data_IF_620481691091
#
_entry.id   IF_620481691091
#
_cell.length_a   1.000
_cell.length_b   1.000
_cell.length_c   1.000
_cell.angle_alpha   90.00
_cell.angle_beta   90.00
_cell.angle_gamma   90.00
#
_symmetry.space_group_name_H-M   'P 1'
#
loop_
_entity.id
_entity.type
_entity.pdbx_description
1 polymer ?
#
# COMPACT_ATOMS: atom_id res chain seq x y z
N UNK A 1 28.89 -3.38 3.14
CA UNK A 1 28.57 -4.82 2.13
C UNK A 1 28.06 -6.22 3.20
N UNK A 2 26.96 -6.65 2.73
CA UNK A 2 26.76 -7.14 0.89
C UNK A 2 25.28 -6.55 1.41
N UNK A 3 24.74 -5.91 0.14
CA UNK A 3 24.03 -6.25 -0.96
C UNK A 3 24.39 -7.68 -1.13
N UNK A 4 23.49 -8.34 -1.14
CA UNK A 4 24.50 -9.74 -1.84
C UNK A 4 24.38 -9.89 -3.38
N UNK A 5 24.99 -10.75 -3.76
CA UNK A 5 25.70 -10.76 -5.01
C UNK A 5 24.51 -10.98 -6.38
N UNK A 6 23.27 -11.06 -5.87
CA UNK A 6 21.62 -10.99 -6.24
C UNK A 6 21.03 -10.39 -6.14
N UNK A 7 21.52 -8.52 -5.62
CA UNK A 7 20.63 -7.27 -5.24
C UNK A 7 19.62 -7.98 -3.98
N UNK A 8 20.31 -8.78 -3.37
CA UNK A 8 18.97 -8.65 -1.82
C UNK A 8 19.21 -7.96 -0.76
N UNK A 9 18.42 -7.02 -0.30
CA UNK A 9 18.47 -6.54 0.91
C UNK A 9 18.00 -6.62 1.84
N UNK A 10 18.60 -7.57 3.04
CA UNK A 10 17.95 -7.88 3.97
C UNK A 10 17.53 -7.27 4.64
N UNK A 11 16.22 -6.72 5.41
CA UNK A 11 15.53 -5.97 5.97
C UNK A 11 15.38 -6.03 7.29
N UNK A 12 16.14 -7.07 7.81
CA UNK A 12 16.44 -6.97 9.52
C UNK A 12 16.64 -5.74 10.08
N UNK A 13 17.54 -5.22 9.58
CA UNK A 13 18.13 -4.10 10.33
C UNK A 13 16.95 -2.68 9.31
N UNK A 14 16.72 -1.74 10.29
CA UNK A 14 16.00 -0.92 9.32
C UNK A 14 17.13 0.26 8.88
N UNK A 15 18.39 0.57 9.16
CA UNK A 15 19.12 1.45 8.79
C UNK A 15 19.86 0.58 7.78
N UNK A 16 19.50 -0.50 7.16
CA UNK A 16 20.24 -1.26 6.15
C UNK A 16 19.35 -0.87 4.98
N UNK A 17 17.94 -1.04 4.61
CA UNK A 17 17.27 -0.46 3.68
C UNK A 17 17.62 0.91 3.38
N UNK A 18 17.26 1.79 4.12
CA UNK A 18 17.80 3.62 4.00
C UNK A 18 19.39 3.74 3.56
N UNK A 19 20.15 3.28 4.52
CA UNK A 19 21.58 3.39 3.27
C UNK A 19 21.20 2.31 1.99
N UNK A 20 20.70 1.41 2.01
CA UNK A 20 21.03 1.38 0.77
C UNK A 20 20.12 1.82 -0.23
N UNK A 21 19.26 2.24 -0.10
CA UNK A 21 18.14 2.94 -0.75
C UNK A 21 19.34 4.50 -1.59
N UNK A 22 19.80 5.08 -0.47
CA UNK A 22 20.29 6.41 -0.88
C UNK A 22 21.28 5.69 -1.41
N UNK A 23 22.51 4.63 -1.07
CA UNK A 23 23.41 3.99 -2.21
C UNK A 23 23.13 4.27 -3.43
N UNK A 24 21.45 3.16 -3.78
CA UNK A 24 21.53 3.37 -4.78
C UNK A 24 21.22 4.12 -6.17
N UNK A 25 20.64 5.18 -4.90
CA UNK A 25 20.00 6.54 -5.76
C UNK A 25 21.05 7.52 -6.04
N UNK A 26 22.54 7.59 -4.95
CA UNK A 26 23.69 8.34 -5.43
C UNK A 26 24.80 7.57 -6.10
N UNK A 27 24.54 5.99 -6.26
CA UNK A 27 25.34 5.66 -7.79
C UNK A 27 25.40 6.14 -9.06
N UNK A 28 26.72 6.66 -9.46
CA UNK A 28 26.78 6.62 -10.27
C UNK A 28 26.67 5.86 -11.70
N UNK A 29 26.10 6.43 -12.72
CA UNK A 29 25.06 5.65 -13.58
C UNK A 29 26.13 5.84 -15.05
N UNK A 30 26.17 4.77 -15.76
CA UNK A 30 26.83 4.84 -17.00
C UNK A 30 26.41 5.91 -18.07
N UNK A 31 26.91 7.19 -18.63
CA UNK A 31 27.11 7.99 -19.53
C UNK A 31 25.43 7.77 -20.82
N UNK A 32 24.49 8.13 -20.77
CA UNK A 32 23.54 8.11 -21.34
C UNK A 32 22.08 7.26 -20.90
N UNK A 33 22.30 6.88 -19.23
CA UNK A 33 21.26 5.94 -18.74
C UNK A 33 20.42 6.86 -17.86
N UNK A 34 20.42 8.25 -17.59
CA UNK A 34 19.85 8.85 -16.46
C UNK A 34 19.73 8.81 -15.23
N UNK A 35 18.85 9.30 -15.05
CA UNK A 35 18.94 8.98 -13.20
C UNK A 35 18.06 7.65 -13.18
N UNK A 36 18.24 6.74 -12.07
CA UNK A 36 17.18 6.35 -11.38
C UNK A 36 15.94 6.41 -11.26
N UNK A 37 15.17 5.52 -11.88
CA UNK A 37 13.97 5.69 -11.76
C UNK A 37 12.63 5.22 -11.40
N UNK A 38 13.02 4.21 -10.79
CA UNK A 38 12.20 3.58 -10.11
C UNK A 38 13.01 2.08 -8.89
N UNK A 39 12.78 1.77 -8.05
CA UNK A 39 13.39 0.93 -7.48
C UNK A 39 12.13 -0.28 -6.86
N UNK A 40 12.01 -1.17 -7.21
CA UNK A 40 10.46 -2.27 -6.70
C UNK A 40 11.72 -2.99 -5.45
N UNK A 41 10.72 -3.39 -4.38
CA UNK A 41 11.26 -3.92 -3.33
C UNK A 41 10.33 -4.90 -3.16
N UNK A 42 11.05 -6.03 -3.41
CA UNK A 42 10.24 -7.50 -3.24
C UNK A 42 10.27 -8.11 -1.79
N UNK A 43 9.20 -8.08 -0.64
CA UNK A 43 8.93 -8.40 0.38
C UNK A 43 8.96 -9.69 0.54
N UNK A 44 9.59 -10.27 1.24
CA UNK A 44 8.99 -12.18 2.20
C UNK A 44 7.18 -12.13 2.00
N UNK A 45 6.75 -13.18 1.88
CA UNK A 45 5.64 -13.50 2.12
C UNK A 45 5.01 -13.27 3.37
N UNK A 46 6.03 -13.28 4.30
CA UNK A 46 5.31 -13.10 5.66
C UNK A 46 5.85 -11.94 6.67
N UNK A 47 6.17 -10.99 5.50
CA UNK A 47 6.73 -9.71 5.90
C UNK A 47 5.60 -8.67 6.44
N UNK A 48 5.31 -7.97 7.16
CA UNK A 48 4.41 -6.91 7.51
C UNK A 48 4.56 -5.72 6.86
N UNK A 49 3.88 -4.85 5.96
CA UNK A 49 4.66 -3.88 5.28
C UNK A 49 5.24 -2.59 6.16
N UNK A 50 4.19 -2.85 7.27
CA UNK A 50 4.10 -1.15 8.42
C UNK A 50 5.40 -1.11 8.44
N UNK A 51 6.58 -1.82 9.21
CA UNK A 51 8.13 -1.37 9.43
C UNK A 51 8.81 -0.88 8.08
N UNK A 52 8.53 -1.53 7.17
CA UNK A 52 9.38 -1.58 5.80
C UNK A 52 8.93 0.21 5.26
N UNK A 53 7.13 0.48 5.40
CA UNK A 53 7.08 1.74 4.98
C UNK A 53 7.08 2.69 6.47
N UNK A 54 7.54 2.59 7.04
CA UNK A 54 8.45 3.21 8.43
C UNK A 54 9.34 3.56 7.80
N UNK A 55 10.30 2.92 7.68
CA UNK A 55 11.65 2.77 7.78
C UNK A 55 11.85 3.60 5.83
N UNK A 56 10.67 3.19 5.32
CA UNK A 56 10.88 4.53 3.71
C UNK A 56 10.25 6.19 4.20
N UNK A 57 9.45 6.18 5.18
CA UNK A 57 9.56 7.26 5.27
C UNK A 57 10.36 8.25 6.42
N UNK A 58 11.77 7.63 6.39
CA UNK A 58 13.04 8.56 6.75
C UNK A 58 13.12 9.49 6.13
N UNK A 59 13.22 10.65 6.94
CA UNK A 59 13.75 11.96 6.26
C UNK A 59 14.84 11.95 4.74
N UNK A 60 15.47 11.26 5.54
CA UNK A 60 16.74 11.52 4.23
C UNK A 60 15.99 10.99 2.59
N UNK A 61 15.24 9.72 3.06
CA UNK A 61 14.72 9.53 2.15
C UNK A 61 13.39 10.13 1.30
N UNK A 62 12.86 10.62 2.40
CA UNK A 62 11.81 11.76 2.08
C UNK A 62 12.11 12.90 1.28
N UNK A 63 13.44 13.46 1.53
CA UNK A 63 14.00 14.42 1.04
C UNK A 63 14.26 14.10 -0.56
N UNK A 64 14.43 12.80 -0.75
CA UNK A 64 14.69 12.33 -2.21
C UNK A 64 13.17 12.98 -3.17
N UNK A 65 12.57 13.13 -2.71
CA UNK A 65 10.97 12.86 -3.27
C UNK A 65 10.38 12.02 -4.23
N UNK A 66 11.23 10.68 -3.43
CA UNK A 66 10.76 9.05 -3.61
C UNK A 66 8.77 9.12 -3.40
N UNK A 67 8.24 8.02 -4.05
CA UNK A 67 6.62 8.19 -4.44
C UNK A 67 6.67 6.32 -4.10
N UNK A 68 6.27 6.13 -2.98
CA UNK A 68 5.73 4.73 -2.48
C UNK A 68 4.46 4.65 -3.29
N UNK A 69 4.09 3.09 -3.77
CA UNK A 69 3.12 1.97 -3.82
C UNK A 69 3.57 0.70 -3.36
N UNK A 70 2.55 0.42 -2.47
CA UNK A 70 2.65 -1.07 -1.96
C UNK A 70 1.68 -2.25 -2.90
N UNK A 71 1.85 -3.01 -3.60
CA UNK A 71 1.27 -3.73 -4.36
C UNK A 71 1.11 -5.03 -3.65
N UNK A 72 0.15 -5.79 -3.37
CA UNK A 72 -0.12 -7.31 -3.11
C UNK A 72 -0.74 -7.77 -3.86
N UNK A 73 -0.38 -9.50 -3.70
CA UNK A 73 -0.98 -10.08 -5.01
C UNK A 73 -1.69 -11.52 -4.53
N UNK A 74 -3.29 -11.21 -4.52
CA UNK A 74 -3.57 -11.97 -3.81
C UNK A 74 -4.35 -13.46 -4.86
N UNK A 75 -3.62 -14.23 -4.18
CA UNK A 75 -3.41 -16.12 -5.32
C UNK A 75 -4.87 -16.54 -5.06
N UNK A 76 -5.80 -16.39 -6.18
CA UNK A 76 -7.25 -16.98 -6.06
C UNK A 76 -6.94 -18.43 -6.67
N UNK A 77 -5.97 -19.38 -6.06
CA UNK A 77 -6.27 -20.56 -6.08
C UNK A 77 -6.21 -20.81 -4.48
N UNK A 78 -5.57 -19.95 -3.68
CA UNK A 78 -6.09 -20.72 -2.62
C UNK A 78 -7.69 -19.66 -1.68
N UNK A 79 -7.57 -20.53 -0.90
CA UNK A 79 -8.90 -20.27 -0.11
C UNK A 79 -9.10 -18.96 0.32
N UNK A 80 -10.27 -18.03 0.40
CA UNK A 80 -10.22 -16.82 0.54
C UNK A 80 -10.97 -16.79 2.01
N UNK A 81 -11.07 -17.87 2.77
CA UNK A 81 -11.48 -17.75 4.14
C UNK A 81 -10.51 -18.32 5.10
N UNK A 82 -9.31 -19.08 4.49
CA UNK A 82 -8.38 -19.01 4.90
C UNK A 82 -7.56 -18.68 5.30
N UNK A 83 -7.11 -17.42 3.90
CA UNK A 83 -6.54 -16.15 3.45
C UNK A 83 -6.71 -15.35 4.41
N UNK A 84 -8.41 -15.28 4.98
CA UNK A 84 -8.32 -14.16 6.13
C UNK A 84 -8.24 -14.25 7.64
N UNK A 85 -8.09 -15.80 7.68
CA UNK A 85 -7.49 -15.72 9.36
C UNK A 85 -6.14 -15.42 9.13
N UNK A 86 -5.61 -15.20 8.37
CA UNK A 86 -3.83 -14.72 8.45
C UNK A 86 -3.73 -13.68 8.67
N UNK A 87 -2.99 -13.37 9.93
CA UNK A 87 -2.41 -11.75 10.03
C UNK A 87 -1.73 -10.72 9.48
N UNK A 88 -0.90 -11.67 8.67
CA UNK A 88 0.39 -11.71 7.99
C UNK A 88 -0.87 -10.99 6.71
N UNK A 89 -1.52 -11.55 5.74
CA UNK A 89 -1.97 -11.55 4.79
C UNK A 89 -2.99 -11.07 4.76
N UNK A 90 -3.77 -10.06 5.75
CA UNK A 90 -4.30 -9.14 6.52
C UNK A 90 -3.93 -7.70 6.56
N UNK A 91 -2.65 -7.86 6.86
CA UNK A 91 -1.41 -6.66 7.25
C UNK A 91 -0.85 -6.26 6.24
N UNK A 92 -1.07 -7.14 5.20
CA UNK A 92 -0.37 -6.85 3.62
C UNK A 92 -1.81 -6.51 2.78
N UNK A 93 -2.82 -6.79 3.00
CA UNK A 93 -3.85 -6.45 1.73
C UNK A 93 -4.70 -5.04 2.31
N UNK A 94 -4.22 -4.72 3.84
CA UNK A 94 -4.86 -3.62 4.50
C UNK A 94 -3.43 -2.33 4.00
N UNK A 95 -2.59 -2.58 3.67
CA UNK A 95 -1.43 -1.69 3.40
C UNK A 95 -1.56 -1.43 1.71
N UNK A 96 -2.33 -2.28 1.15
CA UNK A 96 -2.18 -1.92 -0.32
C UNK A 96 -2.19 -0.71 -0.92
N UNK A 97 -1.87 -0.44 -1.86
CA UNK A 97 -2.31 0.44 -2.72
C UNK A 97 -3.01 -0.18 -3.87
N UNK A 98 -2.90 -1.15 -4.61
CA UNK A 98 -3.43 -1.97 -5.39
C UNK A 98 -3.28 -3.59 -4.90
N UNK A 99 -4.42 -4.48 -5.44
CA UNK A 99 -4.34 -5.65 -4.88
C UNK A 99 -4.80 -6.59 -6.42
N UNK A 100 -3.45 -7.24 -6.99
CA UNK A 100 -3.65 -7.89 -7.82
C UNK A 100 -3.81 -8.89 -7.92
N UNK A 101 -5.22 -9.76 -8.53
CA UNK A 101 -5.69 -10.69 -8.82
C UNK A 101 -4.77 -11.84 -9.59
N UNK A 102 -4.18 -13.34 -8.89
CA UNK A 102 -3.32 -13.78 -9.86
C UNK A 102 -3.90 -15.11 -9.47
N UNK A 103 -3.43 -15.97 -10.45
CA UNK A 103 -4.09 -17.48 -10.73
C UNK A 103 -5.02 -17.51 -11.41
N UNK A 104 -5.65 -16.42 -11.74
CA UNK A 104 -7.54 -16.29 -11.83
C UNK A 104 -7.95 -17.23 -13.13
N UNK A 105 -6.81 -18.17 -13.88
CA UNK A 105 -7.39 -19.22 -14.72
C UNK A 105 -7.72 -20.49 -13.64
N UNK A 106 -7.40 -20.47 -12.75
CA UNK A 106 -7.65 -21.56 -11.46
C UNK A 106 -9.21 -21.47 -11.01
N UNK A 107 -9.67 -20.51 -11.21
CA UNK A 107 -10.96 -19.93 -11.03
C UNK A 107 -11.91 -20.65 -11.77
N UNK A 108 -13.32 -20.83 -10.73
CA UNK A 108 -13.97 -21.30 -12.21
C UNK A 108 -14.77 -19.79 -12.74
N UNK A 109 -15.30 -20.46 -14.30
CA UNK A 109 -15.92 -19.43 -14.82
C UNK A 109 -17.02 -18.39 -14.09
N UNK A 110 -16.73 -17.23 -14.06
CA UNK A 110 -17.60 -16.41 -13.65
C UNK A 110 -17.15 -15.60 -12.06
N UNK A 111 -16.33 -16.23 -11.13
CA UNK A 111 -15.75 -16.61 -9.97
C UNK A 111 -14.43 -15.05 -9.97
N UNK A 112 -14.43 -14.78 -10.85
CA UNK A 112 -13.49 -13.48 -11.12
C UNK A 112 -14.11 -12.42 -10.29
N UNK A 113 -15.25 -11.67 -10.64
CA UNK A 113 -15.63 -10.72 -10.34
C UNK A 113 -16.04 -11.00 -8.68
N UNK A 114 -16.76 -11.67 -8.34
CA UNK A 114 -16.77 -12.51 -6.55
C UNK A 114 -15.31 -12.18 -5.81
N UNK A 115 -14.48 -12.93 -6.45
CA UNK A 115 -13.17 -11.98 -6.01
C UNK A 115 -12.52 -11.36 -5.91
N UNK A 116 -13.06 -10.13 -6.91
CA UNK A 116 -12.87 -9.24 -6.94
C UNK A 116 -13.59 -8.31 -5.95
N UNK A 117 -14.61 -8.60 -5.84
CA UNK A 117 -15.25 -7.88 -4.54
C UNK A 117 -14.90 -7.91 -3.65
N UNK A 118 -14.55 -9.70 -3.15
CA UNK A 118 -14.02 -9.78 -1.77
C UNK A 118 -12.68 -9.09 -1.37
N UNK A 119 -11.84 -8.66 -2.59
CA UNK A 119 -10.37 -8.16 -2.44
C UNK A 119 -10.18 -6.64 -2.05
N UNK A 120 -11.90 -6.13 -2.75
CA UNK A 120 -11.99 -4.93 -2.28
C UNK A 120 -13.17 -4.59 -1.07
N UNK A 121 -13.55 -5.35 -0.61
CA UNK A 121 -14.47 -5.35 0.88
C UNK A 121 -12.92 -5.94 1.60
N UNK A 122 -11.94 -6.37 1.48
CA UNK A 122 -10.85 -6.40 2.52
C UNK A 122 -9.77 -4.78 2.57
N UNK A 123 -10.15 -4.25 1.42
CA UNK A 123 -9.18 -3.01 1.50
C UNK A 123 -9.79 -2.02 0.48
N UNK A 124 -11.20 -1.36 1.02
CA UNK A 124 -11.78 -0.36 -0.37
C UNK A 124 -11.05 0.96 -0.85
N UNK A 125 -9.91 1.08 0.02
CA UNK A 125 -8.60 1.53 -0.94
C UNK A 125 -7.71 1.04 -1.68
N UNK A 126 -7.88 0.09 -1.85
CA UNK A 126 -6.86 -0.02 -3.00
C UNK A 126 -7.52 -0.71 -4.26
N UNK A 127 -7.04 -0.34 -5.23
CA UNK A 127 -7.33 -0.71 -6.80
C UNK A 127 -7.31 -2.18 -6.84
N UNK A 128 -8.40 -2.67 -6.94
CA UNK A 128 -8.31 -4.20 -7.34
C UNK A 128 -7.98 -4.39 -8.84
N UNK A 129 -7.06 -5.17 -9.46
CA UNK A 129 -6.64 -5.92 -10.63
C UNK A 129 -7.16 -6.97 -11.19
N UNK A 130 -8.46 -6.87 -11.82
CA UNK A 130 -8.64 -8.45 -11.68
C UNK A 130 -8.62 -8.71 -13.11
N UNK A 131 -7.28 -8.45 -13.95
CA UNK A 131 -7.28 -8.90 -15.18
C UNK A 131 -6.81 -10.25 -15.94
N UNK A 132 -7.58 -11.47 -16.38
CA UNK A 132 -6.87 -12.40 -17.09
C UNK A 132 -5.59 -12.39 -17.66
N UNK A 133 -5.34 -11.48 -18.67
CA UNK A 133 -3.83 -11.28 -19.45
C UNK A 133 -2.96 -10.95 -18.20
N UNK A 134 -2.41 -12.15 -18.03
CA UNK A 134 -0.93 -11.38 -17.15
C UNK A 134 0.08 -10.75 -17.44
N UNK A 135 0.34 -10.08 -18.68
CA UNK A 135 0.77 -8.64 -19.13
C UNK A 135 0.29 -7.38 -19.10
N UNK A 136 -1.18 -6.92 -18.92
CA UNK A 136 -1.86 -6.39 -18.61
C UNK A 136 -1.97 -6.19 -17.11
N UNK A 137 -1.96 -6.99 -16.05
CA UNK A 137 -2.23 -7.61 -15.09
C UNK A 137 -1.00 -6.74 -14.35
N UNK A 138 0.36 -6.80 -15.20
CA UNK A 138 1.77 -6.55 -14.43
C UNK A 138 1.95 -4.94 -15.35
N UNK A 139 1.34 -4.87 -16.31
CA UNK A 139 0.93 -3.07 -16.60
C UNK A 139 0.63 -2.53 -15.32
N UNK A 140 -0.95 -2.95 -15.37
CA UNK A 140 -1.55 -2.07 -13.91
C UNK A 140 -0.91 -1.71 -12.87
N UNK A 141 -0.10 -3.15 -12.46
CA UNK A 141 0.47 -3.49 -11.18
C UNK A 141 1.43 -2.02 -10.78
N UNK A 142 2.20 -2.13 -11.98
CA UNK A 142 3.62 -1.36 -11.93
C UNK A 142 3.17 -0.29 -12.92
N UNK A 143 1.75 0.19 -13.24
CA UNK A 143 1.56 1.74 -13.79
C UNK A 143 2.00 2.93 -12.98
N UNK A 144 2.55 3.73 -13.66
CA UNK A 144 3.32 5.18 -12.77
C UNK A 144 1.69 5.63 -12.17
N UNK A 145 1.73 5.39 -10.67
CA UNK A 145 0.53 6.61 -10.05
C UNK A 145 0.33 7.61 -10.79
N UNK A 146 -0.85 7.91 -11.42
CA UNK A 146 -1.72 9.60 -11.81
C UNK A 146 -1.80 9.75 -10.61
N UNK A 147 -1.17 11.18 -10.42
CA UNK A 147 -1.39 11.67 -8.90
C UNK A 147 -0.49 11.67 -7.89
N UNK A 148 -0.30 12.34 -7.23
CA UNK A 148 0.11 12.19 -5.63
C UNK A 148 -1.08 11.16 -5.23
N UNK A 149 -1.00 9.82 -4.57
CA UNK A 149 -2.39 9.08 -4.37
C UNK A 149 -3.57 9.71 -3.98
N UNK A 150 -4.54 10.41 -4.81
CA UNK A 150 -5.41 11.31 -4.79
C UNK A 150 -6.24 10.82 -3.44
N UNK A 151 -6.08 10.93 -2.73
CA UNK A 151 -6.77 10.87 -0.93
C UNK A 151 -8.04 11.59 -1.35
N UNK A 152 -8.00 12.45 -2.02
CA UNK A 152 -9.67 12.93 -2.43
C UNK A 152 -10.30 12.21 -3.80
N UNK A 153 -9.62 11.97 -4.77
CA UNK A 153 -10.48 11.03 -5.54
C UNK A 153 -10.90 9.53 -4.71
N UNK A 154 -9.79 8.73 -4.23
CA UNK A 154 -10.08 8.01 -3.08
C UNK A 154 -11.33 8.21 -2.31
N UNK A 155 -10.82 9.20 -1.19
CA UNK A 155 -12.25 9.49 -0.24
C UNK A 155 -13.72 9.89 -1.25
N UNK A 156 -13.55 10.36 -2.26
CA UNK A 156 -14.86 11.02 -3.47
C UNK A 156 -15.40 9.34 -3.71
N UNK A 157 -14.90 8.17 -3.98
CA UNK A 157 -15.55 7.24 -4.17
C UNK A 157 -16.01 6.61 -2.83
N UNK A 158 -15.03 6.80 -2.15
CA UNK A 158 -15.83 6.20 -0.52
C UNK A 158 -17.36 7.25 -0.11
N UNK A 159 -17.03 8.27 -0.62
CA UNK A 159 -17.95 8.98 -0.66
C UNK A 159 -19.67 8.11 -0.96
N UNK A 160 -18.98 7.75 -2.23
CA UNK A 160 -20.65 7.31 -3.17
C UNK A 160 -21.09 5.69 -2.52
N UNK A 161 -19.30 4.76 -2.39
CA UNK A 161 -20.06 3.78 -1.85
C UNK A 161 -20.01 3.48 -0.25
N UNK A 162 -21.21 3.46 -0.16
CA UNK A 162 -21.47 3.12 1.21
C UNK A 162 -20.78 1.72 1.55
N UNK A 163 -19.68 1.34 2.26
CA UNK A 163 -19.13 0.43 2.62
C UNK A 163 -19.63 0.07 4.01
N UNK A 164 -20.69 -1.35 3.55
CA UNK A 164 -20.70 -2.23 4.49
C UNK A 164 -19.39 -3.21 4.44
N UNK A 165 -18.38 -3.27 4.69
CA UNK A 165 -16.86 -3.61 4.83
C UNK A 165 -17.09 -5.29 5.70
N UNK A 166 -16.51 -6.44 4.76
CA UNK A 166 -16.78 -7.63 5.66
C UNK A 166 -16.12 -7.21 6.79
N UNK A 167 -16.63 -7.39 7.80
CA UNK A 167 -15.98 -7.31 8.87
C UNK A 167 -14.74 -8.33 9.59
N UNK A 168 -13.89 -8.52 9.00
CA UNK A 168 -12.57 -8.91 9.43
C UNK A 168 -12.18 -8.89 11.53
N UNK A 169 -12.50 -9.92 11.92
CA UNK A 169 -12.46 -9.61 13.72
C UNK A 169 -11.31 -8.78 14.18
N UNK A 170 -10.19 -8.43 13.19
CA UNK A 170 -9.04 -7.94 13.92
C UNK A 170 -8.47 -6.77 13.37
N UNK A 171 -8.66 -6.73 12.32
CA UNK A 171 -8.27 -5.48 11.16
C UNK A 171 -9.67 -4.71 10.24
N UNK A 172 -9.67 -2.87 11.02
CA UNK A 172 -11.08 -2.20 10.20
C UNK A 172 -10.43 -1.27 9.63
N UNK A 173 -10.74 -1.30 7.99
CA UNK A 173 -10.22 -0.07 7.36
C UNK A 173 -11.82 1.10 7.69
N UNK A 174 -11.92 2.38 8.20
CA UNK A 174 -12.56 2.75 8.57
C UNK A 174 -12.40 4.58 7.96
N UNK A 175 -13.38 5.29 7.34
CA UNK A 175 -13.33 6.25 6.57
C UNK A 175 -14.29 7.29 7.69
N UNK A 176 -13.95 8.33 8.65
CA UNK A 176 -14.54 9.34 9.11
C UNK A 176 -14.86 10.52 8.21
N UNK A 177 -15.82 11.12 7.90
CA UNK A 177 -15.95 12.34 7.46
C UNK A 177 -16.22 13.69 8.18
N UNK A 178 -14.93 14.70 8.01
CA UNK A 178 -15.30 15.86 8.88
C UNK A 178 -17.10 16.47 8.50
N UNK A 179 -17.37 16.94 9.59
CA UNK A 179 -18.44 17.63 9.08
C UNK A 179 -18.33 19.20 9.04
N UNK A 180 -18.53 19.78 7.89
CA UNK A 180 -17.81 21.14 7.85
C UNK A 180 -18.24 22.34 8.89
N UNK A 181 -16.33 22.60 8.87
CA UNK A 181 -16.98 23.70 10.43
C UNK A 181 -15.56 23.42 11.49
N UNK A 182 -14.89 22.36 10.76
CA UNK A 182 -13.68 21.97 11.79
C UNK A 182 -12.49 22.53 12.16
N UNK A 183 -12.28 23.28 13.37
CA UNK A 183 -11.10 24.26 13.19
C UNK A 183 -9.84 23.28 13.22
N UNK A 184 -8.58 23.20 13.39
CA UNK A 184 -7.43 22.75 12.63
C UNK A 184 -6.81 22.39 14.58
N UNK A 185 -7.19 22.98 15.42
CA UNK A 185 -7.16 22.58 16.95
C UNK A 185 -8.02 21.09 16.76
N UNK A 186 -9.13 21.43 17.21
CA UNK A 186 -10.70 20.56 17.01
C UNK A 186 -9.98 18.86 16.25
N UNK A 187 -9.45 19.62 15.54
CA UNK A 187 -8.89 18.47 14.03
C UNK A 187 -7.75 17.66 15.13
N UNK A 188 -6.89 18.32 15.12
CA UNK A 188 -5.43 17.86 15.93
C UNK A 188 -5.80 16.78 16.75
N UNK A 189 -6.61 17.50 17.56
CA UNK A 189 -7.19 17.08 19.01
C UNK A 189 -7.91 15.48 19.60
N UNK A 190 -9.02 15.64 18.14
CA UNK A 190 -9.73 14.60 17.55
C UNK A 190 -8.54 13.27 16.76
N UNK A 191 -7.40 13.72 16.27
CA UNK A 191 -6.06 12.56 15.74
C UNK A 191 -5.61 12.46 17.13
N UNK A 192 -5.31 13.04 18.07
CA UNK A 192 -4.30 12.84 18.94
C UNK A 192 -5.35 11.47 19.76
N UNK A 193 -6.21 11.50 20.02
CA UNK A 193 -7.92 11.03 20.56
C UNK A 193 -7.83 9.45 19.94
N UNK A 194 -7.84 9.85 18.57
CA UNK A 194 -8.16 8.68 17.88
C UNK A 194 -6.62 7.81 18.12
N UNK A 195 -5.66 8.51 17.56
CA UNK A 195 -4.13 8.17 18.00
C UNK A 195 -4.41 7.07 19.44
N UNK A 196 -4.79 7.90 20.57
CA UNK A 196 -4.00 7.50 21.66
C UNK A 196 -5.58 5.63 22.05
N UNK A 197 -6.65 6.01 21.25
CA UNK A 197 -7.75 5.33 21.84
C UNK A 197 -6.74 3.72 20.49
N UNK A 198 -6.65 4.12 19.78
CA UNK A 198 -6.02 3.16 18.48
C UNK A 198 -4.71 2.62 19.35
N UNK A 199 -3.72 3.23 20.09
CA UNK A 199 -2.24 2.56 20.12
C UNK A 199 -2.04 2.47 18.91
N UNK A 200 -0.77 1.11 19.13
CA UNK A 200 -0.10 0.52 18.04
C UNK A 200 -0.82 0.04 16.96
N UNK A 201 -2.16 -0.12 17.19
CA UNK A 201 -3.43 -0.73 16.25
C UNK A 201 -3.47 0.33 15.02
N UNK A 202 -2.85 1.61 15.50
CA UNK A 202 -3.42 2.67 14.05
C UNK A 202 -2.65 2.45 13.42
N UNK A 203 -3.25 2.15 11.77
CA UNK A 203 -2.14 2.92 11.07
C UNK A 203 -2.92 4.22 9.97
N UNK A 204 -2.05 4.84 9.78
CA UNK A 204 -2.87 6.74 9.43
C UNK A 204 -2.00 7.07 8.39
N UNK A 205 -2.82 7.83 7.74
CA UNK A 205 -2.43 8.11 6.33
C UNK A 205 -2.83 9.53 6.15
N UNK A 206 -1.91 10.81 6.46
CA UNK A 206 -2.20 12.30 6.59
C UNK A 206 -3.00 12.87 5.13
N UNK A 207 -3.91 13.52 5.08
CA UNK A 207 -4.05 14.32 3.94
C UNK A 207 -2.56 14.63 3.31
N UNK A 208 -2.76 15.32 2.12
CA UNK A 208 -1.58 16.04 1.09
C UNK A 208 -1.95 17.21 1.43
N UNK A 209 -1.24 18.00 2.33
CA UNK A 209 -1.79 19.51 2.73
C UNK A 209 -1.36 20.27 1.05
N UNK A 210 -2.18 20.29 0.46
CA UNK A 210 -2.42 21.69 -0.96
C UNK A 210 -1.54 22.52 0.22
N UNK A 211 -0.30 22.86 -0.43
CA UNK A 211 0.37 24.03 -0.05
C UNK A 211 -0.14 24.79 -1.34
N UNK A 212 -1.16 25.60 -1.22
CA UNK A 212 -1.75 27.08 -1.79
C UNK A 212 -0.40 27.91 -2.11
N UNK A 213 -0.14 28.03 -2.91
CA UNK A 213 0.99 29.52 -3.18
C UNK A 213 -0.12 30.53 -3.41
#
# INVERSE_FOLDING_TARGET
MPLMANGCVCCSLRSDLVYTLSALLDAPRPDGEGPLQRVILECSGLSRPGPIIASLADPELARRGLRLTVVCTDDCARDPDALAEMDEAMAQFGAAHRIVLTKTDLLPDGALDARAVRAAALNPLAAVIADPDRRRAVQAAFAPSQGVADLAGLAARMLTAGVQGVAHPRIRVMAARAHAGISWPEFSEWLDNLAGLCGERLRWAPPSARRNA
#
